data_IF_013468132067
#
_entry.id   IF_013468132067
#
_cell.length_a   1.000
_cell.length_b   1.000
_cell.length_c   1.000
_cell.angle_alpha   90.00
_cell.angle_beta   90.00
_cell.angle_gamma   90.00
#
_symmetry.space_group_name_H-M   'P 1'
#
loop_
_entity.id
_entity.type
_entity.pdbx_description
1 polymer ?
#
# COMPACT_ATOMS: atom_id res chain seq x y z
N UNK A 1 46.13 -71.84 1.59
CA UNK A 1 45.78 -70.86 2.67
C UNK A 1 45.47 -69.11 2.33
N UNK A 2 44.26 -69.10 2.34
CA UNK A 2 43.81 -67.73 2.01
C UNK A 2 43.45 -66.90 2.70
N UNK A 3 44.65 -65.86 2.59
CA UNK A 3 43.92 -64.97 3.72
C UNK A 3 43.07 -63.91 3.09
N UNK A 4 41.91 -63.66 3.92
CA UNK A 4 41.10 -62.56 3.43
C UNK A 4 41.30 -60.83 3.96
N UNK A 5 41.60 -60.72 3.36
CA UNK A 5 41.70 -58.82 3.49
C UNK A 5 40.72 -58.30 3.96
N UNK A 6 39.85 -57.85 5.47
CA UNK A 6 39.38 -56.68 5.77
C UNK A 6 39.35 -55.40 5.32
N UNK A 7 38.59 -54.66 4.67
CA UNK A 7 39.11 -53.13 4.84
C UNK A 7 37.73 -52.50 5.41
N UNK A 8 38.20 -51.82 6.27
CA UNK A 8 37.65 -51.01 7.41
C UNK A 8 36.66 -49.99 6.25
N UNK A 9 35.55 -49.58 6.82
CA UNK A 9 34.41 -48.72 6.26
C UNK A 9 34.91 -47.67 7.56
N UNK A 10 35.30 -46.49 6.64
CA UNK A 10 35.29 -45.14 7.24
C UNK A 10 33.98 -44.24 7.26
N UNK A 11 32.99 -44.24 8.37
CA UNK A 11 32.14 -43.47 8.20
C UNK A 11 32.60 -42.09 8.66
N UNK A 12 32.28 -41.40 7.88
CA UNK A 12 32.36 -39.75 7.50
C UNK A 12 31.20 -38.90 8.34
N UNK A 13 31.73 -38.56 9.49
CA UNK A 13 30.58 -37.63 9.95
C UNK A 13 29.93 -36.69 9.32
N UNK A 14 28.77 -36.49 8.60
CA UNK A 14 27.61 -35.62 7.88
C UNK A 14 27.32 -34.26 9.02
N UNK A 15 28.31 -33.51 8.56
CA UNK A 15 28.34 -32.08 9.02
C UNK A 15 27.36 -31.24 8.47
N UNK A 16 26.43 -31.26 8.96
CA UNK A 16 25.10 -30.46 8.93
C UNK A 16 25.65 -29.36 9.46
N UNK A 17 25.77 -27.92 7.90
CA UNK A 17 26.11 -26.76 8.10
C UNK A 17 24.62 -26.11 8.33
N UNK A 18 24.91 -25.73 9.84
CA UNK A 18 23.10 -24.54 9.67
C UNK A 18 23.79 -23.57 8.69
N UNK A 19 22.84 -23.50 8.17
CA UNK A 19 23.06 -21.85 7.49
C UNK A 19 22.47 -20.78 8.62
N UNK A 20 23.99 -19.42 8.55
CA UNK A 20 23.37 -18.51 9.43
C UNK A 20 22.49 -18.01 9.00
N UNK A 21 21.15 -18.09 9.39
CA UNK A 21 20.03 -16.76 9.79
C UNK A 21 20.16 -15.57 10.41
N UNK A 22 21.03 -15.00 10.26
CA UNK A 22 21.73 -13.78 10.66
C UNK A 22 21.14 -12.59 9.59
N UNK A 23 19.59 -12.48 9.09
CA UNK A 23 19.01 -11.22 9.08
C UNK A 23 18.64 -10.65 10.27
N UNK A 24 18.95 -9.06 10.99
CA UNK A 24 18.62 -8.53 11.65
C UNK A 24 16.71 -8.30 11.89
N UNK A 25 16.44 -9.65 12.22
CA UNK A 25 14.72 -9.34 12.53
C UNK A 25 14.54 -8.31 13.42
N UNK A 26 13.88 -7.39 13.18
CA UNK A 26 13.53 -5.88 13.65
C UNK A 26 12.83 -6.61 14.69
N UNK A 27 13.00 -6.63 15.95
CA UNK A 27 12.65 -7.34 17.38
C UNK A 27 10.88 -7.16 17.51
N UNK A 28 10.13 -8.55 17.97
CA UNK A 28 8.43 -8.50 17.74
C UNK A 28 8.79 -7.38 18.89
N UNK A 29 7.71 -6.73 18.53
CA UNK A 29 6.88 -6.01 19.77
C UNK A 29 6.24 -6.71 20.62
N UNK A 30 6.44 -6.14 21.77
CA UNK A 30 5.99 -6.39 23.30
C UNK A 30 4.20 -6.69 23.20
N UNK A 31 4.12 -8.15 22.90
CA UNK A 31 2.69 -8.32 22.34
C UNK A 31 1.50 -8.02 23.63
N UNK A 32 2.14 -7.94 24.89
CA UNK A 32 1.27 -7.48 26.00
C UNK A 32 1.06 -6.43 26.45
N UNK A 33 1.70 -5.51 25.81
CA UNK A 33 1.16 -3.94 25.70
C UNK A 33 0.29 -3.60 24.26
N UNK A 34 -0.13 -4.63 23.45
CA UNK A 34 -0.71 -4.50 22.52
C UNK A 34 -2.03 -4.69 22.46
N UNK A 35 -2.89 -3.59 22.19
CA UNK A 35 -4.59 -4.21 22.52
C UNK A 35 -4.67 -5.35 21.04
N UNK A 36 -5.32 -6.59 21.29
CA UNK A 36 -5.78 -7.39 20.36
C UNK A 36 -6.93 -6.78 19.24
N UNK A 37 -7.81 -5.49 20.10
CA UNK A 37 -8.38 -5.01 19.03
C UNK A 37 -8.72 -3.58 19.34
N UNK A 38 -8.61 -2.62 18.42
CA UNK A 38 -9.02 -1.15 18.58
C UNK A 38 -9.92 -0.55 17.38
N UNK A 39 -11.25 0.31 17.95
CA UNK A 39 -12.34 0.31 17.34
C UNK A 39 -12.41 2.03 17.03
N UNK A 40 -12.56 1.83 15.70
CA UNK A 40 -12.54 3.71 15.04
C UNK A 40 -14.13 4.54 15.69
N UNK A 41 -15.20 3.38 16.27
CA UNK A 41 -16.08 4.16 16.07
C UNK A 41 -16.90 4.68 15.00
N UNK A 42 -17.86 5.29 15.26
CA UNK A 42 -18.72 5.64 13.43
C UNK A 42 -18.10 7.01 12.78
N UNK A 43 -18.34 6.61 11.75
CA UNK A 43 -17.28 7.66 11.50
C UNK A 43 -17.46 8.13 9.77
N UNK A 44 -19.24 8.27 9.66
CA UNK A 44 -20.09 9.09 8.41
C UNK A 44 -19.86 7.82 7.47
N UNK A 45 -20.38 8.84 6.21
CA UNK A 45 -20.74 7.29 5.14
C UNK A 45 -19.39 6.91 4.05
N UNK A 46 -18.62 7.12 4.60
CA UNK A 46 -16.91 6.71 3.85
C UNK A 46 -16.43 6.02 4.90
N UNK A 47 -16.30 4.76 3.89
CA UNK A 47 -15.23 3.49 4.62
C UNK A 47 -13.82 3.73 5.13
N UNK A 48 -13.16 3.16 5.80
CA UNK A 48 -11.77 3.56 5.81
C UNK A 48 -11.32 3.25 5.07
N UNK A 49 -9.67 3.52 4.44
CA UNK A 49 -8.74 3.10 3.29
C UNK A 49 -7.61 2.74 3.67
N UNK A 50 -7.16 3.04 5.16
CA UNK A 50 -5.64 2.72 5.43
C UNK A 50 -5.69 3.40 6.61
N UNK A 51 -4.74 2.61 7.62
CA UNK A 51 -4.07 2.58 8.66
C UNK A 51 -2.26 3.18 8.54
N UNK A 52 -2.29 3.57 9.52
CA UNK A 52 -0.92 3.99 10.50
C UNK A 52 -0.34 4.16 11.59
N UNK A 53 0.55 3.29 12.01
CA UNK A 53 0.99 3.19 13.61
C UNK A 53 2.05 3.55 14.37
N UNK A 54 1.93 4.32 15.24
CA UNK A 54 3.07 4.60 16.15
C UNK A 54 2.83 4.08 17.33
N UNK A 55 3.69 2.93 17.20
CA UNK A 55 3.61 2.53 18.66
C UNK A 55 4.84 3.31 19.86
N UNK A 56 5.57 4.29 19.21
CA UNK A 56 6.62 4.37 19.77
C UNK A 56 5.87 5.79 20.79
N UNK A 57 5.05 6.38 20.15
CA UNK A 57 3.84 7.54 20.75
C UNK A 57 2.56 6.68 21.35
N UNK A 58 1.94 5.33 20.86
CA UNK A 58 1.18 4.81 21.34
C UNK A 58 -0.38 5.77 20.41
N UNK A 59 0.08 5.80 19.21
CA UNK A 59 -0.88 6.18 18.40
C UNK A 59 -1.30 5.31 17.03
N UNK A 60 -2.45 5.27 16.58
CA UNK A 60 -3.52 4.90 15.37
C UNK A 60 -3.65 5.86 14.87
N UNK A 61 -3.46 5.98 13.39
CA UNK A 61 -4.07 6.96 12.28
C UNK A 61 -4.78 6.26 11.19
N UNK A 62 -6.36 6.82 11.03
CA UNK A 62 -7.11 5.80 10.19
C UNK A 62 -7.13 6.98 8.95
N UNK A 63 -7.42 6.92 7.66
CA UNK A 63 -8.34 7.75 6.93
C UNK A 63 -9.46 7.11 6.34
N UNK A 64 -10.66 8.36 6.48
CA UNK A 64 -11.99 7.72 5.97
C UNK A 64 -12.43 8.46 4.86
N UNK A 65 -11.59 8.31 3.68
CA UNK A 65 -11.87 9.09 2.57
C UNK A 65 -11.86 10.48 2.43
N UNK A 66 -12.14 11.22 3.10
CA UNK A 66 -12.58 12.75 3.40
C UNK A 66 -11.95 13.46 5.09
N UNK A 67 -11.45 12.61 5.74
CA UNK A 67 -10.86 12.48 6.98
C UNK A 67 -9.79 11.46 7.30
N UNK A 68 -8.63 12.36 8.01
CA UNK A 68 -7.97 11.32 9.30
C UNK A 68 -8.30 11.77 10.55
N UNK A 69 -8.48 10.17 11.04
CA UNK A 69 -8.45 10.29 12.64
C UNK A 69 -7.38 9.99 13.14
N UNK A 70 -6.41 10.77 14.19
CA UNK A 70 -6.04 10.26 15.36
C UNK A 70 -6.58 9.54 16.89
N UNK A 71 -5.96 8.71 16.77
CA UNK A 71 -6.67 8.18 18.14
C UNK A 71 -5.36 7.34 18.73
N UNK A 72 -5.78 7.35 20.30
CA UNK A 72 -4.67 6.12 20.95
C UNK A 72 -4.98 4.57 20.66
N UNK A 73 -3.82 4.27 21.23
CA UNK A 73 -3.88 2.49 21.20
C UNK A 73 -5.51 1.89 21.95
N UNK A 74 -6.00 2.56 23.17
CA UNK A 74 -6.63 2.49 23.64
C UNK A 74 -7.95 2.45 23.02
N UNK A 75 -8.21 2.74 21.74
CA UNK A 75 -8.98 3.33 21.04
C UNK A 75 -9.72 5.14 21.88
N UNK A 76 -9.22 6.21 22.19
CA UNK A 76 -9.68 7.17 22.40
C UNK A 76 -9.74 8.49 21.41
N UNK A 77 -10.86 8.66 20.61
CA UNK A 77 -10.34 9.89 19.62
C UNK A 77 -9.30 10.97 20.12
N UNK A 78 -7.94 11.20 19.80
CA UNK A 78 -7.19 12.33 20.37
C UNK A 78 -7.49 13.84 19.38
N UNK A 79 -7.49 13.23 18.16
CA UNK A 79 -7.79 14.91 17.29
C UNK A 79 -8.56 14.13 16.04
N UNK A 80 -8.78 15.31 14.81
CA UNK A 80 -9.05 14.68 13.41
C UNK A 80 -8.57 15.55 12.29
N UNK A 81 -8.37 15.59 11.33
CA UNK A 81 -8.57 16.35 10.43
C UNK A 81 -9.40 16.22 9.11
N UNK A 82 -10.47 17.32 9.38
CA UNK A 82 -11.66 17.13 8.27
C UNK A 82 -11.74 18.24 7.01
N UNK A 83 -12.65 18.08 5.93
CA UNK A 83 -13.23 18.92 5.13
C UNK A 83 -12.26 18.63 3.87
N UNK A 84 -11.55 17.41 3.78
CA UNK A 84 -11.03 16.80 2.18
C UNK A 84 -12.50 16.92 1.76
N UNK A 85 -12.58 17.03 0.09
CA UNK A 85 -13.55 16.86 -0.42
C UNK A 85 -12.65 15.60 -1.69
N UNK A 86 -11.61 15.20 -1.71
CA UNK A 86 -10.52 14.21 -2.17
C UNK A 86 -10.94 12.90 -1.94
N UNK A 87 -10.13 12.04 -2.20
CA UNK A 87 -9.89 10.87 -2.03
C UNK A 87 -9.10 10.59 -1.03
N UNK A 88 -8.60 10.49 0.32
CA UNK A 88 -7.52 10.11 1.03
C UNK A 88 -7.62 8.50 1.19
N UNK A 89 -6.67 8.16 0.75
CA UNK A 89 -6.64 6.45 0.64
C UNK A 89 -5.65 5.91 1.46
N UNK A 90 -4.70 5.28 1.37
CA UNK A 90 -3.52 4.44 1.65
C UNK A 90 -2.49 5.27 2.99
N UNK A 91 -2.24 5.08 4.35
CA UNK A 91 -1.26 5.90 5.11
C UNK A 91 -0.11 4.87 5.16
N UNK A 92 0.89 5.72 5.39
CA UNK A 92 2.45 5.17 6.54
C UNK A 92 3.03 6.34 7.14
N UNK A 93 3.28 5.56 7.74
CA UNK A 93 4.13 6.51 8.76
C UNK A 93 5.51 6.45 8.43
N UNK A 94 6.47 8.05 7.80
CA UNK A 94 7.64 8.47 7.96
C UNK A 94 8.60 7.96 9.38
N UNK A 95 9.39 7.21 9.37
CA UNK A 95 10.57 6.64 10.78
C UNK A 95 11.24 8.25 11.03
N UNK A 96 11.57 8.67 10.13
CA UNK A 96 12.94 9.74 9.62
C UNK A 96 12.40 10.82 10.24
N UNK A 97 11.24 11.57 9.90
CA UNK A 97 10.58 12.76 10.51
C UNK A 97 8.78 12.34 11.11
N UNK A 98 8.68 11.48 11.55
CA UNK A 98 7.42 11.27 11.93
C UNK A 98 6.23 11.93 11.92
N UNK A 99 6.04 12.37 10.72
CA UNK A 99 4.84 12.57 10.36
C UNK A 99 3.92 11.51 9.30
N UNK A 100 3.20 11.01 8.98
CA UNK A 100 2.11 10.60 8.14
C UNK A 100 1.70 10.87 7.08
N UNK A 101 2.25 10.04 6.21
CA UNK A 101 2.02 10.53 4.70
C UNK A 101 0.56 9.59 4.07
N UNK A 102 0.22 10.04 2.76
CA UNK A 102 -1.20 9.42 2.67
C UNK A 102 -1.36 9.92 0.90
N UNK A 103 -2.03 8.62 0.18
CA UNK A 103 -2.23 9.14 -1.17
C UNK A 103 -3.24 10.22 -0.77
N UNK A 104 -3.73 11.38 -1.64
CA UNK A 104 -4.63 12.00 -1.62
C UNK A 104 -4.71 12.53 -3.50
N UNK A 105 -6.30 11.83 -3.29
CA UNK A 105 -6.37 12.21 -5.39
C UNK A 105 -7.71 13.34 -5.29
N UNK A 106 -7.56 13.80 -6.64
CA UNK A 106 -8.87 14.41 -7.23
C UNK A 106 -9.26 14.12 -8.44
N UNK A 107 -10.20 13.33 -8.32
CA UNK A 107 -10.86 12.95 -9.62
C UNK A 107 -12.25 13.78 -10.45
N UNK A 108 -12.38 13.22 -12.06
CA UNK A 108 -13.75 13.77 -12.48
C UNK A 108 -14.43 12.43 -12.99
N UNK A 109 -13.65 11.23 -12.23
CA UNK A 109 -14.52 9.52 -12.83
C UNK A 109 -15.72 9.68 -11.86
N UNK A 110 -16.35 8.13 -12.01
CA UNK A 110 -17.09 7.81 -10.96
C UNK A 110 -16.93 8.05 -9.33
N UNK A 111 -15.95 8.17 -9.02
CA UNK A 111 -15.30 7.96 -7.68
C UNK A 111 -15.49 9.25 -7.13
N UNK A 112 -14.29 9.89 -7.72
CA UNK A 112 -14.65 11.19 -7.68
C UNK A 112 -16.25 12.65 -7.50
N UNK A 113 -17.02 11.69 -8.70
CA UNK A 113 -17.96 12.41 -8.62
C UNK A 113 -19.33 12.27 -7.74
N UNK A 114 -18.77 10.42 -6.77
CA UNK A 114 -19.96 9.45 -5.79
C UNK A 114 -19.39 10.73 -4.23
N UNK A 115 -17.83 10.94 -3.91
CA UNK A 115 -17.41 11.76 -2.86
C UNK A 115 -18.05 12.89 -2.90
N UNK A 116 -18.13 13.59 -3.89
CA UNK A 116 -18.69 15.28 -3.85
C UNK A 116 -20.13 15.15 -3.74
N UNK A 117 -21.08 14.04 -4.33
CA UNK A 117 -22.43 13.86 -4.08
C UNK A 117 -23.06 13.54 -2.80
N UNK A 118 -21.47 12.51 -2.18
CA UNK A 118 -22.39 12.62 -0.59
C UNK A 118 -22.00 13.95 0.31
N UNK A 119 -21.25 14.58 -0.34
CA UNK A 119 -20.50 15.53 0.48
C UNK A 119 -21.69 16.82 0.58
N UNK A 120 -21.65 17.08 -1.03
CA UNK A 120 -22.10 18.46 -0.68
C UNK A 120 -24.24 18.35 -1.35
N UNK A 121 -24.53 17.47 -2.20
CA UNK A 121 -25.30 17.03 -2.79
C UNK A 121 -25.22 17.02 -4.49
N UNK A 122 -23.92 17.64 -4.77
CA UNK A 122 -23.46 17.86 -6.63
C UNK A 122 -22.99 16.65 -6.64
N UNK A 123 -22.72 16.65 -7.40
CA UNK A 123 -21.57 15.78 -8.55
C UNK A 123 -21.00 16.41 -9.67
N UNK A 124 -20.96 17.65 -9.90
CA UNK A 124 -20.21 18.27 -11.05
C UNK A 124 -18.92 18.37 -10.58
N UNK A 125 -18.35 18.58 -11.99
CA UNK A 125 -16.80 18.03 -12.10
C UNK A 125 -16.00 18.73 -11.14
N UNK A 126 -14.65 18.55 -10.87
CA UNK A 126 -13.55 19.42 -10.50
C UNK A 126 -12.86 19.90 -11.27
N UNK A 127 -12.81 21.23 -11.37
CA UNK A 127 -12.01 21.85 -12.41
C UNK A 127 -10.52 21.62 -12.66
N UNK A 128 -9.86 20.45 -12.02
CA UNK A 128 -8.23 20.05 -11.97
C UNK A 128 -8.52 18.29 -11.56
N UNK A 129 -7.82 17.66 -12.18
CA UNK A 129 -7.92 16.17 -11.89
C UNK A 129 -6.24 16.40 -10.79
N UNK A 130 -6.12 15.86 -9.90
CA UNK A 130 -4.64 15.87 -9.45
C UNK A 130 -4.47 14.59 -8.36
N UNK A 131 -2.81 14.25 -8.85
CA UNK A 131 -3.09 13.07 -7.55
C UNK A 131 -1.53 13.45 -6.27
N UNK A 132 -1.63 13.71 -5.29
CA UNK A 132 -0.79 14.21 -4.17
C UNK A 132 -0.56 13.01 -3.47
N UNK A 133 0.67 13.32 -2.58
CA UNK A 133 0.86 13.11 -1.61
C UNK A 133 0.21 13.78 -0.09
N UNK A 134 -0.60 13.33 0.50
CA UNK A 134 -0.76 13.89 1.74
C UNK A 134 0.24 14.00 2.72
N UNK A 135 0.92 14.99 3.11
CA UNK A 135 2.32 15.03 4.45
C UNK A 135 1.43 15.40 5.79
N UNK A 136 0.78 14.87 7.23
CA UNK A 136 0.53 15.22 8.23
C UNK A 136 1.50 15.22 9.07
N UNK A 137 1.31 16.69 9.84
CA UNK A 137 2.44 17.13 11.34
C UNK A 137 1.36 16.29 12.00
N UNK A 138 1.23 15.28 12.15
CA UNK A 138 0.44 14.38 13.44
C UNK A 138 0.80 14.93 15.09
N UNK A 139 1.93 15.87 15.02
CA UNK A 139 1.79 16.42 16.43
C UNK A 139 1.36 17.89 16.30
N UNK A 140 0.68 17.95 15.74
CA UNK A 140 -0.51 19.64 15.52
C UNK A 140 -1.77 18.63 15.70
N UNK A 141 -1.99 17.76 15.24
CA UNK A 141 -3.35 17.13 15.37
C UNK A 141 -3.77 17.18 16.98
N UNK A 142 -4.43 17.77 17.38
CA UNK A 142 -4.49 17.64 18.91
C UNK A 142 -5.96 17.95 19.21
N UNK A 143 -6.85 18.15 18.27
CA UNK A 143 -8.43 17.85 18.63
C UNK A 143 -9.17 17.47 17.59
N UNK A 144 -10.42 17.45 17.64
CA UNK A 144 -11.30 16.77 16.59
C UNK A 144 -11.62 18.24 15.91
N UNK A 145 -12.10 18.21 14.40
CA UNK A 145 -12.13 18.36 13.33
C UNK A 145 -11.75 19.66 13.05
N UNK A 146 -10.24 19.27 12.89
CA UNK A 146 -9.54 20.22 12.39
C UNK A 146 -9.62 20.72 10.63
N UNK A 147 -9.55 21.68 10.48
CA UNK A 147 -9.52 21.40 8.81
C UNK A 147 -8.71 21.83 8.19
N UNK A 148 -8.31 20.77 7.18
CA UNK A 148 -7.14 20.58 6.46
C UNK A 148 -6.68 21.49 5.74
N UNK A 149 -7.32 22.71 5.29
CA UNK A 149 -6.34 23.76 4.89
C UNK A 149 -6.84 25.07 5.72
N UNK A 150 -7.54 25.45 6.62
CA UNK A 150 -7.29 26.32 7.38
C UNK A 150 -6.44 26.11 8.89
N UNK A 151 -6.16 24.81 9.35
CA UNK A 151 -5.71 24.28 10.78
C UNK A 151 -4.32 24.62 10.42
N UNK A 152 -3.38 24.40 8.72
CA UNK A 152 -2.22 24.20 8.56
C UNK A 152 -1.63 23.12 9.18
N UNK A 153 -2.37 21.67 9.30
CA UNK A 153 -1.92 20.42 9.89
C UNK A 153 -1.22 19.66 9.16
N UNK A 154 -1.15 19.38 7.57
CA UNK A 154 -1.28 19.54 7.04
C UNK A 154 -0.93 20.10 5.41
N UNK A 155 0.39 19.62 4.70
CA UNK A 155 0.84 19.71 3.60
C UNK A 155 0.92 19.00 1.95
N UNK A 156 0.91 19.26 0.80
CA UNK A 156 0.41 18.23 -0.17
C UNK A 156 1.89 18.58 -1.18
N UNK A 157 2.13 17.42 -1.79
CA UNK A 157 3.23 17.05 -3.02
C UNK A 157 2.54 16.53 -3.90
N UNK A 158 2.86 17.25 -4.86
CA UNK A 158 1.54 16.92 -6.67
C UNK A 158 2.99 15.18 -7.17
N UNK A 159 1.60 14.73 -7.10
CA UNK A 159 2.89 13.56 -8.46
C UNK A 159 2.58 13.17 -9.38
N UNK A 160 3.23 13.92 -10.68
CA UNK A 160 3.18 14.24 -11.66
C UNK A 160 2.91 13.11 -12.64
N UNK A 161 4.12 11.83 -12.38
CA UNK A 161 3.86 10.94 -13.03
C UNK A 161 2.61 10.06 -13.61
N UNK A 162 1.45 10.20 -11.91
CA UNK A 162 0.88 9.08 -12.05
C UNK A 162 -0.39 9.96 -12.83
N UNK A 163 -0.36 11.47 -12.86
CA UNK A 163 -1.08 12.35 -13.59
C UNK A 163 -1.18 12.14 -15.26
N UNK A 164 0.59 12.10 -15.77
CA UNK A 164 0.90 12.13 -16.55
C UNK A 164 0.28 10.72 -17.43
N UNK A 165 0.25 9.70 -16.93
CA UNK A 165 0.13 8.56 -17.44
C UNK A 165 -1.93 8.20 -17.35
N UNK A 166 -2.55 9.45 -16.11
CA UNK A 166 -3.53 8.78 -15.96
C UNK A 166 -4.63 10.05 -17.19
N UNK A 167 -3.47 10.67 -17.69
CA UNK A 167 -4.47 11.48 -19.33
C UNK A 167 -3.33 11.07 -20.48
N UNK A 168 -2.66 10.38 -20.61
CA UNK A 168 -1.56 9.77 -21.71
C UNK A 168 -3.22 8.77 -21.91
N UNK A 169 -3.16 8.27 -23.58
CA UNK A 169 -3.56 7.36 -24.07
C UNK A 169 -2.65 6.36 -24.41
N UNK A 170 -2.68 4.98 -24.77
CA UNK A 170 -2.25 3.79 -25.19
C UNK A 170 -3.01 3.11 -26.36
N UNK A 171 -2.13 2.00 -27.07
CA UNK A 171 -2.68 1.22 -27.69
C UNK A 171 -2.66 -0.09 -27.28
N UNK A 172 -4.05 -0.55 -26.86
CA UNK A 172 -4.17 -1.79 -26.74
C UNK A 172 -5.20 -3.11 -27.50
N UNK A 173 -5.19 -4.18 -27.54
CA UNK A 173 -5.95 -4.85 -28.38
C UNK A 173 -6.23 -4.33 -29.63
N UNK A 174 -5.38 -3.28 -30.40
CA UNK A 174 -5.48 -2.13 -31.78
C UNK A 174 -5.59 -1.38 -31.51
N UNK A 175 -6.80 -0.85 -30.28
CA UNK A 175 -7.60 -0.11 -30.12
C UNK A 175 -6.75 1.63 -29.19
N UNK A 176 -7.32 2.37 -29.57
CA UNK A 176 -6.59 3.84 -28.61
C UNK A 176 -7.38 3.43 -27.19
N UNK A 177 -6.70 3.40 -26.04
CA UNK A 177 -7.56 3.31 -24.80
C UNK A 177 -7.15 4.77 -24.03
N UNK A 178 -7.58 5.28 -23.06
CA UNK A 178 -7.51 5.93 -22.07
C UNK A 178 -7.06 5.23 -21.01
N UNK A 179 -6.02 6.44 -20.23
CA UNK A 179 -4.82 5.74 -18.83
C UNK A 179 -4.19 4.76 -19.30
N UNK A 180 -2.74 5.60 -19.95
CA UNK A 180 -1.61 4.32 -19.86
C UNK A 180 -1.29 3.40 -18.65
N UNK A 181 -1.15 2.33 -18.40
CA UNK A 181 -1.45 1.41 -18.03
C UNK A 181 -2.34 0.79 -16.76
N UNK A 182 -3.35 1.11 -17.31
CA UNK A 182 -4.45 1.34 -16.65
C UNK A 182 -4.48 2.45 -15.61
N UNK A 183 -4.05 3.31 -15.41
CA UNK A 183 -3.99 4.44 -14.27
C UNK A 183 -5.58 4.91 -14.38
N UNK A 184 -5.59 5.10 -12.85
CA UNK A 184 -6.78 5.50 -12.45
C UNK A 184 -6.32 5.97 -11.41
N UNK A 185 -5.40 6.52 -10.94
CA UNK A 185 -5.20 7.31 -9.78
C UNK A 185 -3.71 6.80 -8.78
N UNK A 186 -3.64 6.96 -7.64
CA UNK A 186 -2.95 6.67 -6.56
C UNK A 186 -3.45 5.98 -5.34
N UNK A 187 -3.06 5.02 -4.66
CA UNK A 187 -3.66 4.23 -4.05
C UNK A 187 -2.91 4.14 -2.57
N UNK A 188 -2.04 2.63 -2.51
CA UNK A 188 -1.23 2.12 -1.87
C UNK A 188 0.46 3.22 -1.84
N UNK A 189 0.46 3.15 0.16
CA UNK A 189 1.72 4.27 -0.36
C UNK A 189 2.40 3.52 1.07
N UNK A 190 3.71 3.47 0.57
CA UNK A 190 4.83 3.13 1.68
C UNK A 190 6.08 3.45 1.87
N UNK A 191 6.45 3.57 2.89
CA UNK A 191 8.44 3.65 3.18
C UNK A 191 9.07 2.51 3.17
N UNK A 192 10.03 2.41 2.16
CA UNK A 192 10.68 1.23 2.06
C UNK A 192 12.07 1.52 1.44
N UNK A 193 13.20 0.63 1.75
CA UNK A 193 13.77 0.82 1.52
C UNK A 193 14.24 0.69 -0.45
N UNK A 194 15.53 0.95 -1.63
CA UNK A 194 15.39 0.21 -2.33
C UNK A 194 15.46 -1.43 -2.88
N UNK A 195 14.89 -1.76 -3.61
CA UNK A 195 14.67 -3.13 -3.79
C UNK A 195 16.05 -3.55 -4.31
N UNK A 196 16.68 -4.96 -3.15
CA UNK A 196 18.19 -5.49 -3.61
C UNK A 196 19.43 -4.39 -3.20
N UNK A 197 18.85 -3.33 -2.59
CA UNK A 197 20.31 -2.72 -2.46
C UNK A 197 21.25 -2.56 -1.77
N UNK A 198 20.22 -3.52 -0.36
CA UNK A 198 20.69 -3.70 1.39
C UNK A 198 21.57 -2.32 1.62
N UNK A 199 20.95 -1.20 1.09
CA UNK A 199 21.24 0.34 1.39
C UNK A 199 20.26 0.62 2.45
N UNK A 200 20.67 1.50 3.13
CA UNK A 200 20.00 2.12 4.44
C UNK A 200 19.38 3.59 3.47
N UNK A 201 18.28 4.07 3.19
CA UNK A 201 17.45 4.86 2.92
C UNK A 201 16.18 4.81 2.43
N UNK A 202 14.99 5.29 2.63
CA UNK A 202 13.70 5.19 2.58
C UNK A 202 13.67 6.21 1.80
N UNK A 203 12.43 4.96 0.21
CA UNK A 203 12.02 5.65 -0.71
C UNK A 203 10.68 5.24 0.17
N UNK A 204 9.97 6.82 -0.61
CA UNK A 204 8.39 6.67 -0.61
C UNK A 204 8.01 5.42 -2.15
N UNK A 205 7.41 4.73 -1.73
CA UNK A 205 6.50 3.50 -2.86
C UNK A 205 5.27 4.29 -2.87
N UNK A 206 4.84 4.62 -4.11
CA UNK A 206 3.50 5.37 -4.63
C UNK A 206 2.60 3.81 -5.57
N UNK A 207 1.81 3.03 -5.15
CA UNK A 207 1.34 2.80 -6.21
C UNK A 207 0.13 3.27 -6.99
N UNK A 208 -0.06 3.11 -8.42
CA UNK A 208 -1.18 3.14 -8.73
C UNK A 208 -2.32 2.44 -8.70
N UNK A 209 -3.45 3.10 -8.54
CA UNK A 209 -4.91 3.10 -8.73
C UNK A 209 -5.00 2.47 -10.01
N UNK A 210 -5.63 1.18 -10.35
CA UNK A 210 -5.56 0.50 -12.04
C UNK A 210 -7.29 0.17 -12.33
N UNK A 211 -7.64 0.78 -13.39
CA UNK A 211 -8.83 0.19 -13.89
C UNK A 211 -8.88 -1.20 -13.99
N UNK A 212 -9.45 -1.68 -13.06
CA UNK A 212 -9.69 -3.41 -13.70
C UNK A 212 -10.83 -3.81 -14.76
N UNK A 213 -10.31 -3.52 -15.85
CA UNK A 213 -10.85 -3.73 -17.50
C UNK A 213 -10.52 -4.41 -17.67
N UNK A 214 -11.63 -5.93 -18.04
CA UNK A 214 -10.85 -7.34 -18.26
C UNK A 214 -10.64 -7.53 -19.99
N UNK A 215 -10.58 -6.37 -20.82
CA UNK A 215 -10.90 -6.14 -21.94
C UNK A 215 -9.52 -5.95 -22.15
N UNK A 216 -8.76 -5.13 -21.71
CA UNK A 216 -7.70 -4.20 -21.70
C UNK A 216 -6.22 -5.80 -21.12
N UNK A 217 -5.08 -5.63 -21.84
CA UNK A 217 -4.03 -6.29 -21.05
C UNK A 217 -2.93 -5.85 -20.88
N UNK A 218 -2.76 -4.51 -20.99
CA UNK A 218 -1.42 -3.39 -20.61
C UNK A 218 -1.94 -2.71 -19.13
N UNK A 219 -3.02 -3.49 -18.43
CA UNK A 219 -3.63 -3.23 -17.07
C UNK A 219 -3.20 -4.50 -15.73
N UNK A 220 -2.03 -5.56 -16.37
CA UNK A 220 -2.41 -6.59 -15.40
C UNK A 220 -0.66 -6.23 -15.08
N UNK A 221 -0.18 -5.55 -14.60
CA UNK A 221 1.11 -4.94 -14.10
C UNK A 221 0.39 -4.10 -12.69
N UNK A 222 0.88 -4.19 -11.23
CA UNK A 222 0.51 -2.58 -10.44
C UNK A 222 1.96 -2.06 -11.05
N UNK A 223 1.74 -1.06 -10.84
CA UNK A 223 2.45 0.33 -10.95
C UNK A 223 3.31 0.62 -9.74
N UNK A 224 4.44 0.49 -9.69
CA UNK A 224 4.78 1.59 -8.13
C UNK A 224 6.05 2.63 -8.31
N UNK A 225 5.72 3.38 -8.23
CA UNK A 225 6.76 5.06 -8.50
C UNK A 225 7.74 4.88 -7.05
N UNK A 226 8.72 5.25 -6.74
CA UNK A 226 8.95 5.21 -5.69
C UNK A 226 9.85 6.78 -6.19
N UNK A 227 10.00 7.37 -4.91
CA UNK A 227 10.73 8.69 -5.17
C UNK A 227 11.83 8.91 -3.64
N UNK A 228 12.99 8.88 -3.85
CA UNK A 228 14.14 9.12 -2.40
C UNK A 228 13.35 10.73 -2.07
N UNK A 229 13.09 10.73 -0.86
CA UNK A 229 12.58 11.60 -0.29
C UNK A 229 12.97 12.73 0.59
N UNK A 230 14.61 12.74 0.41
CA UNK A 230 15.89 13.18 1.28
C UNK A 230 15.44 14.71 1.02
N UNK A 231 14.86 15.36 -0.47
CA UNK A 231 14.61 16.57 -0.49
C UNK A 231 12.93 17.32 -0.42
N UNK A 232 12.35 16.08 -0.19
CA UNK A 232 10.67 16.41 -0.41
C UNK A 232 9.71 17.46 0.06
N UNK A 233 10.59 17.92 0.85
CA UNK A 233 9.82 19.27 1.73
C UNK A 233 9.81 20.37 0.84
N UNK A 234 10.91 20.23 -0.16
CA UNK A 234 11.03 21.54 -0.95
C UNK A 234 10.08 22.10 -1.68
N UNK A 235 8.81 20.47 -2.13
CA UNK A 235 7.97 20.48 -2.99
C UNK A 235 6.67 20.78 -1.85
N UNK A 236 6.68 20.61 -0.96
CA UNK A 236 5.14 20.45 -0.12
C UNK A 236 4.99 22.16 0.30
N UNK A 237 3.20 22.19 -0.36
CA UNK A 237 2.64 23.10 -0.43
C UNK A 237 1.61 22.92 0.83
N UNK A 238 0.97 23.96 1.65
CA UNK A 238 -0.37 23.83 1.79
C UNK A 238 -1.36 23.60 0.73
N UNK A 239 -2.24 22.95 1.17
CA UNK A 239 -3.68 22.34 0.38
C UNK A 239 -4.09 23.43 0.19
N UNK A 240 -4.66 23.59 -1.05
CA UNK A 240 -5.81 24.43 -1.72
C UNK A 240 -6.70 23.82 -2.37
N UNK A 241 -7.69 23.73 -2.24
CA UNK A 241 -8.64 22.44 -3.26
C UNK A 241 -9.49 23.33 -4.41
N UNK A 242 -9.51 24.54 -3.77
CA UNK A 242 -10.26 25.51 -4.77
C UNK A 242 -8.81 26.18 -5.72
N UNK A 243 -8.02 25.93 -5.68
CA UNK A 243 -6.67 26.53 -6.53
C UNK A 243 -5.21 25.53 -5.90
N UNK A 244 -5.51 24.08 -6.42
CA UNK A 244 -4.58 23.22 -6.11
C UNK A 244 -3.29 23.77 -6.70
N UNK A 245 -1.70 23.43 -6.52
CA UNK A 245 -0.63 23.44 -6.59
C UNK A 245 -0.13 22.19 -7.53
N UNK A 246 1.30 22.34 -8.61
CA UNK A 246 2.13 21.40 -9.06
C UNK A 246 3.10 21.27 -8.52
N UNK A 247 3.33 21.65 -7.18
CA UNK A 247 4.74 21.14 -6.78
C UNK A 247 4.85 20.04 -6.08
N UNK A 248 6.05 19.36 -7.41
CA UNK A 248 6.16 18.05 -7.05
C UNK A 248 6.88 17.59 -8.05
N UNK A 249 8.30 16.41 -7.28
CA UNK A 249 9.03 16.14 -8.60
C UNK A 249 8.67 15.91 -9.46
N UNK A 250 9.36 16.47 -10.93
CA UNK A 250 9.26 16.02 -12.08
C UNK A 250 9.19 14.55 -12.87
N UNK A 251 10.15 13.74 -12.44
CA UNK A 251 9.72 11.95 -12.46
C UNK A 251 10.17 11.27 -11.31
N UNK A 252 9.75 10.18 -10.58
CA UNK A 252 10.12 9.47 -9.70
C UNK A 252 11.85 8.75 -10.33
N UNK A 253 12.55 8.71 -8.94
CA UNK A 253 13.91 7.67 -9.46
C UNK A 253 13.60 6.55 -9.11
N UNK A 254 12.67 5.96 -9.56
CA UNK A 254 12.27 4.62 -10.16
C UNK A 254 10.66 4.34 -10.52
N UNK A 255 10.07 3.70 -11.65
CA UNK A 255 8.86 3.12 -11.83
C UNK A 255 8.96 1.94 -12.29
N UNK A 256 8.63 0.74 -11.32
CA UNK A 256 8.66 -0.17 -10.98
C UNK A 256 7.45 -0.97 -11.75
N UNK A 257 7.13 -2.33 -12.20
CA UNK A 257 5.78 -3.23 -12.13
C UNK A 257 6.55 -4.43 -11.88
N UNK A 258 4.88 -4.78 -10.86
CA UNK A 258 5.14 -6.23 -10.42
C UNK A 258 3.56 -6.96 -11.74
N UNK A 259 3.78 -8.19 -11.62
CA UNK A 259 2.90 -8.57 -12.58
C UNK A 259 1.76 -9.68 -11.63
N UNK A 260 1.09 -9.20 -11.28
CA UNK A 260 -0.56 -10.08 -10.46
C UNK A 260 -1.67 -10.15 -11.22
N UNK A 261 -1.58 -10.16 -12.26
CA UNK A 261 -2.45 -9.83 -13.39
C UNK A 261 -3.52 -9.13 -12.78
N UNK A 262 -4.62 -8.84 -13.18
CA UNK A 262 -5.86 -7.74 -13.17
C UNK A 262 -5.99 -7.80 -11.73
N UNK A 263 -6.29 -6.70 -10.85
CA UNK A 263 -6.99 -6.46 -10.25
C UNK A 263 -8.04 -5.33 -10.21
N UNK A 264 -9.47 -5.06 -9.20
CA UNK A 264 -9.82 -3.80 -9.20
C UNK A 264 -9.18 -2.70 -8.07
N UNK A 265 -9.22 -1.97 -8.80
CA UNK A 265 -8.88 -0.38 -8.49
C UNK A 265 -7.07 -0.31 -7.98
N UNK A 266 -6.15 -1.44 -8.44
CA UNK A 266 -4.96 -1.78 -8.36
C UNK A 266 -4.66 -1.98 -6.84
N UNK A 267 -3.15 -1.54 -6.11
CA UNK A 267 -3.05 -1.94 -5.13
C UNK A 267 -3.70 -0.62 -3.79
N UNK A 268 -4.40 -0.83 -3.01
CA UNK A 268 -5.13 -0.41 -2.44
C UNK A 268 -4.61 0.05 -0.94
N UNK A 269 -3.61 -0.88 -0.18
CA UNK A 269 -3.22 -0.64 0.76
C UNK A 269 -1.00 -1.51 0.24
N UNK A 270 -0.26 -0.57 0.70
CA UNK A 270 0.93 -1.60 0.40
C UNK A 270 1.72 -0.93 1.48
N UNK A 271 2.55 -2.09 2.56
CA UNK A 271 2.79 -2.34 3.95
C UNK A 271 4.45 -2.41 3.53
N UNK A 272 5.22 -2.24 3.71
CA UNK A 272 6.42 -2.61 4.08
C UNK A 272 7.23 -2.90 5.66
N UNK A 273 7.50 -4.23 5.64
CA UNK A 273 8.08 -4.91 6.53
C UNK A 273 9.28 -5.46 7.17
N UNK A 274 10.09 -4.37 7.74
CA UNK A 274 11.25 -4.48 7.86
C UNK A 274 11.98 -5.95 8.59
N UNK A 275 11.13 -6.56 9.00
CA UNK A 275 11.54 -7.49 9.96
C UNK A 275 11.67 -9.41 8.70
N UNK A 276 10.73 -8.93 7.58
CA UNK A 276 11.08 -10.26 6.43
C UNK A 276 11.93 -9.00 5.39
N UNK A 277 11.51 -8.16 5.65
CA UNK A 277 12.12 -7.46 3.95
C UNK A 277 11.36 -7.03 2.95
N UNK A 278 10.02 -7.31 2.91
CA UNK A 278 9.32 -7.47 1.78
C UNK A 278 8.13 -6.62 1.78
N UNK A 279 7.27 -6.62 0.57
CA UNK A 279 6.38 -4.90 0.40
C UNK A 279 5.22 -6.39 0.59
N UNK A 280 3.52 -5.76 1.42
CA UNK A 280 2.30 -6.70 1.10
C UNK A 280 1.75 -5.72 0.67
N UNK A 281 1.04 -6.30 -0.46
CA UNK A 281 0.34 -5.61 -1.72
C UNK A 281 -1.32 -5.73 -1.23
N UNK A 282 -2.22 -5.41 -0.73
CA UNK A 282 -3.70 -5.60 -0.56
C UNK A 282 -4.25 -5.40 -1.57
N UNK A 283 -5.05 -5.76 -2.34
CA UNK A 283 -5.73 -5.30 -3.62
C UNK A 283 -6.86 -5.63 -3.11
N UNK A 284 -8.44 -4.88 -4.30
CA UNK A 284 -9.71 -6.09 -4.48
C UNK A 284 -9.53 -7.06 -5.87
N UNK A 285 -9.75 -8.06 -5.66
CA UNK A 285 -9.84 -9.27 -6.60
C UNK A 285 -10.38 -8.42 -7.78
N UNK A 286 -9.26 -9.00 -8.81
CA UNK A 286 -9.43 -8.95 -10.25
C UNK A 286 -10.81 -9.61 -10.71
N UNK A 287 -11.38 -9.71 -12.26
CA UNK A 287 -12.32 -10.92 -12.56
C UNK A 287 -12.01 -11.18 -13.43
N UNK A 288 -10.67 -10.89 -14.54
CA UNK A 288 -9.79 -12.04 -15.42
C UNK A 288 -10.19 -13.58 -15.55
N UNK A 289 -10.76 -14.56 -16.12
CA UNK A 289 -10.68 -15.49 -15.65
C UNK A 289 -9.30 -16.74 -16.05
N UNK A 290 -8.08 -15.86 -16.86
CA UNK A 290 -7.14 -16.37 -16.51
C UNK A 290 -5.91 -16.01 -15.65
N UNK A 291 -6.52 -15.51 -14.67
CA UNK A 291 -5.65 -15.49 -13.48
C UNK A 291 -6.27 -15.66 -11.73
N UNK A 292 -5.42 -16.39 -11.06
CA UNK A 292 -5.95 -16.41 -9.91
C UNK A 292 -6.48 -15.50 -9.12
N UNK A 293 -6.67 -14.68 -9.29
CA UNK A 293 -7.42 -12.98 -8.93
C UNK A 293 -7.09 -13.12 -7.20
N UNK A 294 -6.03 -12.86 -6.94
CA UNK A 294 -5.78 -12.76 -5.43
C UNK A 294 -5.77 -11.30 -5.06
N UNK A 295 -5.66 -11.45 -3.15
CA UNK A 295 -6.23 -10.41 -2.97
C UNK A 295 -5.00 -9.75 -2.17
N UNK A 296 -3.82 -10.38 -2.13
CA UNK A 296 -2.78 -10.19 -1.29
C UNK A 296 -1.34 -10.95 -2.29
N UNK A 297 -0.72 -10.11 -2.35
CA UNK A 297 0.61 -10.58 -2.63
C UNK A 297 1.89 -10.24 -1.78
N UNK A 298 3.13 -10.48 -2.04
CA UNK A 298 3.97 -9.99 -1.35
C UNK A 298 5.39 -9.91 -2.51
N UNK A 299 5.79 -8.89 -2.54
CA UNK A 299 6.60 -8.48 -3.27
C UNK A 299 8.16 -8.87 -2.66
N UNK A 300 9.04 -9.32 -2.99
CA UNK A 300 10.02 -9.53 -2.67
C UNK A 300 11.12 -8.50 -2.26
N UNK A 301 11.60 -8.13 -1.51
CA UNK A 301 12.50 -6.70 -1.34
C UNK A 301 13.80 -7.35 -1.76
N UNK A 302 14.30 -8.44 -1.15
CA UNK A 302 15.75 -8.91 -1.45
C UNK A 302 16.12 -8.65 -2.86
N UNK A 303 14.92 -9.32 -3.78
CA UNK A 303 16.00 -8.86 -5.20
C UNK A 303 15.67 -7.94 -6.41
N UNK A 304 16.70 -7.28 -6.64
CA UNK A 304 16.78 -6.25 -7.27
C UNK A 304 15.42 -6.62 -8.82
N UNK A 305 15.60 -4.76 -9.14
CA UNK A 305 14.15 -4.99 -10.53
C UNK A 305 15.28 -5.37 -11.08
N UNK A 306 14.78 -6.33 -12.24
CA UNK A 306 15.03 -6.96 -13.89
C UNK A 306 14.86 -5.92 -14.64
N UNK A 307 15.26 -5.62 -15.77
CA UNK A 307 14.48 -4.83 -16.57
C UNK A 307 14.05 -5.68 -17.93
N UNK A 308 12.69 -6.09 -18.43
CA UNK A 308 11.93 -6.62 -19.16
C UNK A 308 11.03 -6.32 -19.93
N UNK A 309 11.13 -7.26 -21.07
CA UNK A 309 9.22 -7.19 -21.89
C UNK A 309 8.41 -6.78 -20.98
N UNK A 310 7.17 -6.01 -20.67
CA UNK A 310 6.40 -6.15 -20.55
C UNK A 310 5.31 -6.87 -21.10
N UNK A 311 4.65 -7.52 -20.36
CA UNK A 311 3.78 -8.62 -21.13
C UNK A 311 2.15 -7.79 -21.92
N UNK A 312 1.11 -8.15 -22.46
CA UNK A 312 0.04 -7.67 -23.02
C UNK A 312 0.25 -6.02 -23.65
N UNK A 313 1.25 -5.70 -24.18
CA UNK A 313 1.39 -4.60 -24.70
C UNK A 313 1.21 -4.49 -26.33
N UNK A 314 0.13 -3.69 -26.84
CA UNK A 314 0.98 -4.09 -28.63
C UNK A 314 2.50 -3.38 -28.56
N UNK A 315 2.56 -2.33 -28.49
CA UNK A 315 4.21 -1.74 -28.50
C UNK A 315 4.78 -2.34 -27.72
N UNK A 316 6.52 -2.90 -28.01
CA UNK A 316 7.12 -3.64 -27.48
C UNK A 316 7.42 -2.55 -25.79
N UNK A 317 7.35 -2.67 -24.78
CA UNK A 317 7.20 -1.70 -23.69
C UNK A 317 8.32 -2.76 -22.46
N UNK A 318 9.31 -1.97 -22.44
CA UNK A 318 10.26 -2.47 -21.02
C UNK A 318 9.78 -1.62 -19.97
N UNK A 319 10.15 -2.21 -18.68
CA UNK A 319 10.02 -2.03 -17.57
C UNK A 319 11.07 -2.65 -16.39
N UNK A 320 10.77 -1.71 -15.41
CA UNK A 320 11.77 -2.92 -14.03
C UNK A 320 10.79 -3.48 -13.50
N UNK A 321 10.59 -4.57 -13.71
CA UNK A 321 9.90 -5.61 -13.12
C UNK A 321 10.56 -5.78 -11.96
N UNK A 322 9.67 -6.16 -10.46
CA UNK A 322 9.59 -6.48 -9.31
C UNK A 322 9.36 -8.32 -9.37
N UNK A 323 9.70 -9.05 -8.52
CA UNK A 323 9.76 -10.07 -8.56
C UNK A 323 8.43 -10.43 -7.01
N UNK A 324 7.53 -11.32 -7.37
CA UNK A 324 6.43 -11.72 -6.77
C UNK A 324 7.28 -12.71 -5.65
N UNK A 325 7.02 -12.89 -3.65
CA UNK A 325 8.03 -13.91 -3.48
C UNK A 325 7.50 -15.38 -3.76
N UNK A 326 8.26 -16.32 -3.25
CA UNK A 326 8.01 -17.43 -4.01
C UNK A 326 7.48 -18.69 -2.84
N UNK A 327 5.75 -17.71 -2.33
CA UNK A 327 5.09 -18.07 -1.45
C UNK A 327 3.69 -18.08 -1.41
N UNK A 328 2.91 -18.70 -1.18
CA UNK A 328 1.68 -18.80 -1.15
C UNK A 328 0.71 -19.70 -1.89
N UNK A 329 -0.12 -19.28 -2.72
CA UNK A 329 -0.55 -20.36 -4.07
C UNK A 329 -0.05 -20.03 -5.11
N UNK A 330 0.68 -20.68 -6.20
CA UNK A 330 1.36 -20.09 -6.99
C UNK A 330 0.38 -20.40 -8.46
N UNK A 331 -0.62 -20.81 -8.67
CA UNK A 331 -1.84 -20.84 -9.36
C UNK A 331 -1.69 -19.69 -10.70
N UNK A 332 -1.59 -20.25 -12.31
CA UNK A 332 -1.13 -19.40 -13.07
C UNK A 332 0.42 -18.65 -13.45
N UNK A 333 1.50 -19.33 -12.30
CA UNK A 333 2.84 -18.91 -12.08
C UNK A 333 2.57 -17.61 -11.32
N UNK A 334 1.40 -17.14 -10.53
CA UNK A 334 1.35 -16.11 -10.07
C UNK A 334 1.13 -15.98 -8.33
N UNK A 335 2.15 -16.08 -7.47
CA UNK A 335 1.84 -16.30 -5.93
C UNK A 335 1.16 -15.16 -5.56
N UNK A 336 0.11 -16.01 -4.95
CA UNK A 336 -0.67 -14.87 -3.95
C UNK A 336 -1.50 -15.64 -3.32
N UNK A 337 -2.25 -14.65 -2.14
CA UNK A 337 -3.14 -15.13 -1.27
C UNK A 337 -4.69 -14.71 -1.05
N UNK A 338 -5.55 -15.32 -1.07
CA UNK A 338 -7.15 -14.76 -0.82
C UNK A 338 -6.96 -14.76 0.68
N UNK A 339 -7.32 -12.94 0.89
CA UNK A 339 -7.31 -12.63 2.59
C UNK A 339 -8.38 -11.81 2.17
N UNK A 340 -9.45 -11.89 3.18
CA UNK A 340 -10.74 -10.61 2.95
C UNK A 340 -10.41 -9.59 3.27
N UNK A 341 -9.00 -9.27 4.07
CA UNK A 341 -9.03 -7.91 4.81
C UNK A 341 -7.60 -7.46 4.26
N UNK A 342 -7.17 -6.33 4.75
CA UNK A 342 -5.84 -5.68 4.13
C UNK A 342 -6.37 -4.30 3.19
N UNK A 343 -7.03 -4.65 2.36
CA UNK A 343 -7.04 -3.63 1.16
C UNK A 343 -7.90 -1.98 2.22
N UNK A 344 -8.11 -2.30 3.13
CA UNK A 344 -8.61 -0.81 3.59
C UNK A 344 -7.95 -1.19 5.23
N UNK A 345 -7.00 -1.34 5.06
CA UNK A 345 -5.37 -0.58 6.30
C UNK A 345 -4.49 -1.93 6.64
N UNK A 346 -3.36 -2.14 6.28
CA UNK A 346 -2.85 -3.10 6.77
C UNK A 346 -1.58 -2.78 7.29
N UNK A 347 -0.60 -2.57 8.45
CA UNK A 347 0.51 -2.09 8.75
C UNK A 347 1.11 -3.24 10.05
N UNK A 348 2.75 -3.43 9.11
CA UNK A 348 3.31 -3.98 10.25
C UNK A 348 4.01 -3.33 11.51
N UNK A 349 3.95 -4.68 12.30
CA UNK A 349 4.48 -3.73 13.39
C UNK A 349 5.52 -4.46 13.98
N UNK A 350 6.33 -5.61 13.01
CA UNK A 350 7.86 -6.41 13.31
C UNK A 350 7.45 -7.29 14.20
N UNK A 351 8.36 -8.42 13.72
CA UNK A 351 8.22 -9.86 14.32
C UNK A 351 7.49 -10.63 13.66
N UNK A 352 6.55 -10.28 12.26
CA UNK A 352 5.71 -10.56 11.87
C UNK A 352 4.41 -10.40 12.14
N UNK A 353 4.05 -9.45 13.37
CA UNK A 353 2.61 -8.89 13.71
C UNK A 353 2.27 -8.00 12.77
N UNK A 354 1.00 -8.00 12.73
CA UNK A 354 0.28 -6.39 11.66
C UNK A 354 -0.88 -6.36 12.42
N UNK A 355 -1.57 -5.16 12.53
CA UNK A 355 -2.59 -4.69 12.81
C UNK A 355 -3.20 -4.26 11.06
N UNK A 356 -4.41 -4.86 11.44
CA UNK A 356 -5.43 -4.98 9.84
C UNK A 356 -6.91 -4.33 10.43
N UNK A 357 -7.19 -3.68 9.73
CA UNK A 357 -8.19 -2.95 9.40
C UNK A 357 -9.64 -4.06 8.93
N UNK A 358 -10.33 -4.08 9.68
CA UNK A 358 -11.79 -4.74 9.40
C UNK A 358 -12.74 -3.79 9.05
N UNK A 359 -13.06 -3.40 7.79
CA UNK A 359 -14.11 -2.04 7.39
C UNK A 359 -16.06 -2.47 7.69
N UNK A 360 -16.12 -2.10 8.50
CA UNK A 360 -17.64 -2.45 8.79
C UNK A 360 -18.84 -1.77 8.59
N UNK A 361 -19.79 -1.99 8.09
CA UNK A 361 -21.14 -0.74 7.66
C UNK A 361 -22.47 -1.23 8.41
N UNK A 362 -22.61 0.14 9.54
CA UNK A 362 -24.06 -0.21 10.25
C UNK A 362 -25.10 -0.44 9.20
N UNK A 363 -25.74 -1.33 9.12
CA UNK A 363 -27.38 -1.92 8.48
C UNK A 363 -28.55 -0.49 8.89
N UNK A 364 -28.51 -0.14 10.37
CA UNK A 364 -29.30 0.39 10.18
C UNK A 364 -28.79 2.43 10.46
N UNK A 365 -27.58 2.39 10.63
CA UNK A 365 -27.52 4.47 10.67
C UNK A 365 -26.87 4.32 9.50
N UNK A 366 -25.97 3.21 8.49
CA UNK A 366 -25.18 3.10 7.28
C UNK A 366 -24.02 3.93 7.64
N UNK A 367 -23.30 4.24 8.71
CA UNK A 367 -22.00 4.80 9.48
C UNK A 367 -20.91 3.66 9.06
N UNK A 368 -20.57 4.16 8.48
CA UNK A 368 -19.13 3.82 8.15
C UNK A 368 -18.26 3.50 9.88
N UNK A 369 -17.20 2.31 9.73
CA UNK A 369 -16.24 1.78 10.69
C UNK A 369 -15.22 1.37 10.78
N UNK A 370 -14.43 0.88 11.08
CA UNK A 370 -13.25 -0.15 11.27
C UNK A 370 -13.13 -0.50 12.58
N UNK A 371 -12.70 -2.25 12.81
CA UNK A 371 -12.24 -2.62 13.66
C UNK A 371 -10.83 -2.71 13.33
N UNK A 372 -9.86 -2.78 14.25
CA UNK A 372 -8.24 -3.20 13.50
C UNK A 372 -7.95 -4.08 14.72
N UNK A 373 -7.49 -5.35 14.02
CA UNK A 373 -7.74 -6.82 14.93
C UNK A 373 -5.88 -7.02 14.75
N UNK A 374 -5.13 -7.59 15.80
CA UNK A 374 -3.50 -7.89 15.81
C UNK A 374 -3.75 -9.19 14.93
N UNK A 375 -2.62 -9.45 14.02
CA UNK A 375 -2.70 -10.56 13.63
C UNK A 375 -1.25 -11.00 13.14
N UNK A 376 -1.05 -12.55 13.05
CA UNK A 376 0.33 -13.10 12.76
C UNK A 376 0.06 -13.40 11.75
N UNK A 377 1.22 -13.12 10.50
CA UNK A 377 1.51 -13.80 9.33
C UNK A 377 2.38 -15.15 9.66
N UNK A 378 1.62 -15.77 9.29
CA UNK A 378 1.92 -17.37 8.72
C UNK A 378 2.44 -17.90 7.64
N UNK A 379 1.94 -16.84 5.74
CA UNK A 379 2.37 -17.56 5.22
C UNK A 379 1.66 -18.55 4.84
N UNK A 380 0.87 -19.04 5.62
CA UNK A 380 0.22 -20.44 5.08
C UNK A 380 -0.91 -19.93 3.76
N UNK A 381 -0.90 -20.74 2.94
CA UNK A 381 -1.59 -20.66 1.70
C UNK A 381 -3.04 -19.99 1.70
N UNK A 382 -3.92 -20.94 2.67
CA UNK A 382 -5.19 -21.22 3.18
C UNK A 382 -5.35 -19.80 4.30
N UNK A 383 -4.58 -19.79 5.40
CA UNK A 383 -4.76 -18.93 6.35
C UNK A 383 -3.64 -17.61 6.18
N UNK A 384 -3.50 -17.15 5.59
CA UNK A 384 -1.76 -16.11 5.38
C UNK A 384 -1.67 -15.30 7.05
N UNK A 385 -2.47 -15.09 7.76
CA UNK A 385 -3.13 -14.45 8.82
C UNK A 385 -3.65 -14.82 9.58
N UNK A 386 -3.45 -15.49 10.80
CA UNK A 386 -3.98 -15.53 11.66
C UNK A 386 -4.07 -14.46 13.16
N UNK A 387 -5.58 -14.17 13.26
CA UNK A 387 -6.11 -13.41 14.30
C UNK A 387 -5.16 -14.04 15.67
N UNK A 388 -4.57 -12.89 16.60
CA UNK A 388 -3.77 -13.32 17.90
C UNK A 388 -4.79 -12.98 18.67
N UNK A 389 -5.61 -13.79 19.33
CA UNK A 389 -6.11 -14.17 21.11
C UNK A 389 -5.92 -12.78 22.08
#
# INVERSE_FOLDING_TARGET
MNLKRLLPFLIAPLLLTACPSGGNRADAPDLDKLPRTILSGDQGPFHVQGIAVDLERGYIYFSFTTKLLKMDLAGNLVGSVDGLTGHLGCLTMNPADGRVYGSLEYKDDAIGKGIRKTLDGESEGVDQTGFYIAVFDVDRIVRPDMDAEKDQVMTTVYVKEAVDDYFAEAVNGGRTVAHRFGCSGIDGVTFAPRFGSGEAGDYLYVAYGIYGDTLRTDNDYQVLLAYDTKDWKRYEQPLSQSAPHKSGPAAPDHKYFVRTGNTSYGIQNLAYDPASGNLYAAVYKGKKPQYPNWSLFVIDGSKPARRESLQGFDTPTEGEVLSLAEAGNPDGGIGGWNFKWGSTGLCPLGGGYFYISENARSKETRQQSSTVRLYEWTGDAETPFRAVE
#
